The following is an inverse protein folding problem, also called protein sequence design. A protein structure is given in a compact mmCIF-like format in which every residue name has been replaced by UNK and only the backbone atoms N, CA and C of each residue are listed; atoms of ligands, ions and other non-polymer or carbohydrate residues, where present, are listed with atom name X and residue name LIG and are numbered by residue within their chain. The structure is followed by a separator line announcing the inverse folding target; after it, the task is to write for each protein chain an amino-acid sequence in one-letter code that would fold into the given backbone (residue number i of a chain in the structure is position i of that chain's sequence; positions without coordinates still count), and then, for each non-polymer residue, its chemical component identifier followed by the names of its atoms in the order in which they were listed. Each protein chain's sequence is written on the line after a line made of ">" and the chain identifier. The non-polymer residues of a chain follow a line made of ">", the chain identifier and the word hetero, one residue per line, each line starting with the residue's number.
data_IF_534367138203
#
_entry.id   IF_534367138203
#
_cell.length_a   1.000
_cell.length_b   1.000
_cell.length_c   1.000
_cell.angle_alpha   90.00
_cell.angle_beta   90.00
_cell.angle_gamma   90.00
#
_symmetry.space_group_name_H-M   'P 1'
#
loop_
_entity.id
_entity.type
_entity.pdbx_description
1 polymer ?
#
# COMPACT_ATOMS: atom_id res chain seq x y z
N UNK A 1 57.94 3.34 -10.75
CA UNK A 1 57.34 3.19 -11.89
C UNK A 1 55.76 2.11 -11.82
N UNK A 2 54.40 2.94 -11.46
CA UNK A 2 53.49 1.89 -11.25
C UNK A 2 51.93 2.82 -11.51
N UNK A 3 51.78 3.42 -12.53
CA UNK A 3 50.66 4.28 -12.90
C UNK A 3 49.17 3.11 -12.80
N UNK A 4 48.46 3.13 -11.61
CA UNK A 4 47.22 2.71 -11.42
C UNK A 4 46.50 3.41 -12.55
N UNK A 5 45.73 2.39 -13.39
CA UNK A 5 44.34 3.30 -14.55
C UNK A 5 43.37 3.03 -13.66
N UNK A 6 42.69 4.09 -13.26
CA UNK A 6 41.08 4.21 -12.60
C UNK A 6 40.75 4.15 -14.06
N UNK A 7 39.66 3.01 -14.02
CA UNK A 7 38.95 2.53 -15.09
C UNK A 7 37.51 3.29 -14.80
N UNK A 8 37.30 4.19 -15.00
CA UNK A 8 35.78 5.08 -15.05
C UNK A 8 34.45 3.81 -14.98
N UNK A 9 33.99 3.84 -14.23
CA UNK A 9 32.67 2.49 -14.76
C UNK A 9 31.43 3.73 -15.54
N UNK A 10 31.62 3.68 -16.64
CA UNK A 10 30.68 4.88 -17.16
C UNK A 10 29.39 4.30 -17.13
N UNK A 11 28.46 4.52 -16.04
CA UNK A 11 26.88 4.28 -15.71
C UNK A 11 26.08 4.90 -16.97
N UNK A 12 25.40 4.33 -18.11
CA UNK A 12 24.94 4.56 -19.06
C UNK A 12 23.56 5.25 -18.50
N UNK A 13 23.17 6.63 -18.87
CA UNK A 13 22.32 7.33 -18.58
C UNK A 13 21.16 6.65 -19.13
N UNK A 14 20.01 6.17 -18.32
CA UNK A 14 18.59 5.56 -18.50
C UNK A 14 17.97 6.76 -19.53
N UNK A 15 17.72 6.61 -20.98
CA UNK A 15 16.89 7.50 -21.50
C UNK A 15 15.73 7.33 -21.32
N UNK A 16 15.03 8.55 -20.85
CA UNK A 16 13.73 8.98 -20.02
C UNK A 16 12.35 9.27 -21.11
N UNK A 17 12.31 8.09 -22.29
CA UNK A 17 11.02 9.03 -23.26
C UNK A 17 9.79 9.87 -22.21
N UNK A 18 10.05 10.69 -22.48
CA UNK A 18 8.87 11.66 -22.31
C UNK A 18 7.60 11.20 -23.05
N UNK A 19 7.17 10.25 -21.88
CA UNK A 19 5.51 10.06 -22.46
C UNK A 19 4.22 11.25 -22.53
N UNK A 20 3.67 11.51 -23.42
CA UNK A 20 2.87 12.60 -23.60
C UNK A 20 1.82 12.51 -22.16
N UNK A 21 1.85 13.19 -21.84
CA UNK A 21 0.75 13.69 -20.32
C UNK A 21 -0.49 14.18 -20.84
N UNK A 22 -1.31 13.47 -20.00
CA UNK A 22 -2.93 13.31 -19.95
C UNK A 22 -3.06 15.41 -18.91
N UNK A 23 -3.52 15.93 -20.59
CA UNK A 23 -3.62 17.42 -20.16
C UNK A 23 -4.55 17.47 -18.68
N UNK A 24 -4.40 18.59 -18.17
CA UNK A 24 -4.70 19.25 -16.76
C UNK A 24 -6.39 18.88 -17.29
N UNK A 25 -7.29 18.90 -16.36
CA UNK A 25 -8.56 19.17 -16.15
C UNK A 25 -9.08 20.42 -15.05
N UNK A 26 -9.99 21.04 -15.05
CA UNK A 26 -10.37 21.84 -14.15
C UNK A 26 -11.09 20.90 -12.46
N UNK A 27 -10.89 21.71 -11.74
CA UNK A 27 -10.74 21.12 -10.47
C UNK A 27 -12.33 21.06 -10.34
N UNK A 28 -13.13 19.70 -10.00
CA UNK A 28 -14.43 19.59 -9.58
C UNK A 28 -15.06 20.09 -8.84
N UNK A 29 -14.52 21.08 -8.13
CA UNK A 29 -15.15 22.20 -6.91
C UNK A 29 -15.84 22.88 -7.31
N UNK A 30 -17.11 23.58 -7.25
CA UNK A 30 -17.47 24.50 -7.83
C UNK A 30 -17.14 25.67 -7.14
N UNK A 31 -17.07 26.70 -8.71
CA UNK A 31 -16.70 28.00 -8.53
C UNK A 31 -14.78 27.61 -8.42
N UNK A 32 -13.97 26.27 -8.76
CA UNK A 32 -12.56 26.06 -8.49
C UNK A 32 -11.88 26.95 -10.03
N UNK A 33 -10.73 27.28 -9.86
CA UNK A 33 -10.52 28.02 -10.76
C UNK A 33 -8.81 27.26 -11.72
N UNK A 34 -8.57 26.26 -10.42
CA UNK A 34 -7.33 25.80 -10.87
C UNK A 34 -7.75 24.45 -11.41
N UNK A 35 -6.41 23.82 -12.60
CA UNK A 35 -6.29 23.22 -13.14
C UNK A 35 -5.67 21.89 -12.49
N UNK A 36 -5.54 20.92 -12.39
CA UNK A 36 -5.37 19.22 -11.71
C UNK A 36 -5.63 18.41 -12.53
N UNK A 37 -4.38 17.57 -12.59
CA UNK A 37 -4.34 15.95 -12.77
C UNK A 37 -5.20 15.02 -12.69
N UNK A 38 -5.57 15.35 -11.13
CA UNK A 38 -6.94 14.67 -10.25
C UNK A 38 -8.17 15.06 -10.56
N UNK A 39 -9.06 14.47 -9.37
CA UNK A 39 -10.67 15.31 -9.60
C UNK A 39 -10.94 16.53 -8.94
N UNK A 40 -10.17 16.47 -8.07
CA UNK A 40 -9.97 18.06 -7.10
C UNK A 40 -8.09 18.62 -7.15
N UNK A 41 -7.94 20.16 -7.21
CA UNK A 41 -6.79 20.61 -6.73
C UNK A 41 -6.30 20.00 -5.22
N UNK A 42 -5.17 20.44 -5.03
CA UNK A 42 -4.84 19.79 -3.74
C UNK A 42 -5.36 20.14 -2.48
N UNK A 43 -6.00 21.33 -2.50
CA UNK A 43 -6.95 22.09 -1.40
C UNK A 43 -8.10 21.36 -1.15
N UNK A 44 -8.75 21.42 -2.40
CA UNK A 44 -10.15 20.46 -2.21
C UNK A 44 -10.15 18.93 -2.28
N UNK A 45 -8.26 18.36 -2.30
CA UNK A 45 -8.21 16.97 -2.40
C UNK A 45 -8.36 16.93 -0.49
N UNK A 46 -7.95 18.01 0.18
CA UNK A 46 -7.25 17.66 1.23
C UNK A 46 -9.29 18.23 2.40
N UNK A 47 -9.84 19.02 1.87
CA UNK A 47 -11.26 19.37 2.53
C UNK A 47 -12.41 18.49 2.05
N UNK A 48 -12.00 17.77 1.01
CA UNK A 48 -13.03 16.42 0.96
C UNK A 48 -12.45 15.24 1.83
N UNK A 49 -11.13 15.21 1.90
CA UNK A 49 -10.66 13.99 2.41
C UNK A 49 -11.24 13.99 4.10
N UNK A 50 -10.85 15.50 4.45
CA UNK A 50 -11.38 15.62 5.90
C UNK A 50 -13.37 15.62 5.83
N UNK A 51 -13.61 15.66 4.83
CA UNK A 51 -15.50 15.80 5.29
C UNK A 51 -15.91 14.43 4.80
N UNK A 52 -15.20 13.43 4.10
CA UNK A 52 -15.20 12.29 4.17
C UNK A 52 -14.76 11.03 5.47
N UNK A 53 -13.41 11.62 5.95
CA UNK A 53 -13.19 11.19 7.71
C UNK A 53 -14.47 11.60 8.20
N UNK A 54 -14.75 12.44 8.23
CA UNK A 54 -15.57 12.97 9.37
C UNK A 54 -17.09 12.67 9.31
N UNK A 55 -17.75 12.46 8.49
CA UNK A 55 -19.15 12.26 7.82
C UNK A 55 -19.40 10.29 6.99
N UNK A 56 -18.51 10.61 6.11
CA UNK A 56 -18.94 9.32 5.49
C UNK A 56 -17.98 7.86 5.47
N UNK A 57 -17.13 8.16 6.29
CA UNK A 57 -16.30 7.15 6.91
C UNK A 57 -17.33 6.40 7.94
N UNK A 58 -17.20 4.83 7.86
CA UNK A 58 -18.14 4.42 8.87
C UNK A 58 -16.80 4.21 10.11
N UNK A 59 -17.77 4.41 11.45
CA UNK A 59 -16.47 4.77 12.48
C UNK A 59 -16.31 3.38 12.89
N UNK A 60 -17.30 2.29 13.03
CA UNK A 60 -16.38 1.30 12.57
C UNK A 60 -15.12 0.63 12.24
N UNK A 61 -14.91 1.09 11.50
CA UNK A 61 -13.85 0.70 10.29
C UNK A 61 -12.54 1.50 11.38
N UNK A 62 -12.58 2.29 11.72
CA UNK A 62 -11.48 3.47 12.43
C UNK A 62 -11.57 2.90 13.45
N UNK A 63 -12.19 2.07 14.33
CA UNK A 63 -12.21 0.91 15.13
C UNK A 63 -11.60 -0.51 15.10
N UNK A 64 -11.92 -0.68 14.29
CA UNK A 64 -10.44 -2.25 13.43
C UNK A 64 -9.72 -1.79 13.28
N UNK A 65 -9.42 -0.71 12.24
CA UNK A 65 -8.33 -1.14 11.66
C UNK A 65 -7.27 0.77 12.34
N UNK A 66 -7.49 1.11 13.64
CA UNK A 66 -7.02 2.22 14.08
C UNK A 66 -5.61 2.17 14.31
N UNK A 67 -5.08 2.93 15.22
CA UNK A 67 -3.98 2.77 16.14
C UNK A 67 -3.41 1.66 16.82
N UNK A 68 -4.49 0.95 17.24
CA UNK A 68 -3.95 0.00 17.72
C UNK A 68 -3.50 -1.37 16.93
N UNK A 69 -4.39 -1.65 15.69
CA UNK A 69 -4.01 -2.21 14.43
C UNK A 69 -2.47 -1.78 14.06
N UNK A 70 -2.62 -0.32 13.95
CA UNK A 70 -1.02 -0.24 12.70
C UNK A 70 0.15 -0.68 14.11
N UNK A 71 -0.12 -0.88 15.43
CA UNK A 71 1.11 -1.29 16.84
C UNK A 71 1.11 -2.45 16.79
N UNK A 72 0.18 -3.24 16.20
CA UNK A 72 0.45 -4.72 16.52
C UNK A 72 0.76 -5.17 14.93
N UNK A 73 0.62 -4.22 13.51
CA UNK A 73 1.21 -5.01 12.23
C UNK A 73 2.58 -4.70 12.58
N UNK A 74 3.12 -3.52 12.91
CA UNK A 74 4.32 -2.92 12.92
C UNK A 74 4.90 -3.84 13.76
N UNK A 75 4.65 -4.41 14.96
CA UNK A 75 5.71 -5.51 15.80
C UNK A 75 5.79 -6.61 14.79
N UNK A 76 4.35 -7.19 14.44
CA UNK A 76 4.39 -8.40 13.90
C UNK A 76 5.31 -8.66 12.73
N UNK A 77 5.65 -7.14 11.68
CA UNK A 77 6.33 -7.05 10.96
C UNK A 77 7.63 -7.18 11.07
N UNK A 78 8.23 -6.67 12.28
CA UNK A 78 10.12 -7.29 12.60
C UNK A 78 9.53 -8.25 13.07
N UNK A 79 9.17 -9.10 13.73
CA UNK A 79 9.09 -10.66 14.03
C UNK A 79 9.16 -11.70 12.48
N UNK A 80 8.42 -11.46 11.86
CA UNK A 80 8.10 -11.85 10.67
C UNK A 80 8.22 -11.27 9.02
N UNK A 81 9.71 -11.03 8.99
CA UNK A 81 9.87 -10.03 7.79
C UNK A 81 9.52 -10.28 6.54
N UNK A 82 9.58 -11.87 6.39
CA UNK A 82 9.38 -12.63 5.09
C UNK A 82 7.67 -13.12 5.06
N UNK A 83 7.12 -13.15 3.83
CA UNK A 83 6.38 -13.87 3.67
C UNK A 83 6.31 -15.26 3.86
N UNK A 84 5.51 -15.72 4.76
CA UNK A 84 5.53 -16.98 5.53
C UNK A 84 4.86 -17.91 4.23
N UNK A 85 4.24 -18.00 3.62
CA UNK A 85 3.74 -18.80 2.36
C UNK A 85 4.56 -18.91 1.06
N UNK A 86 5.37 -18.08 1.24
CA UNK A 86 7.08 -18.37 0.47
C UNK A 86 7.77 -18.92 1.09
N UNK A 87 7.73 -18.41 2.27
CA UNK A 87 9.16 -19.25 3.67
C UNK A 87 8.85 -20.94 3.77
N UNK A 88 7.22 -20.99 3.67
CA UNK A 88 7.45 -22.46 3.49
C UNK A 88 7.40 -23.54 2.71
N UNK A 89 7.57 -22.73 1.37
CA UNK A 89 8.40 -23.09 0.24
C UNK A 89 9.70 -22.73 -0.14
N UNK A 90 10.11 -22.80 0.95
CA UNK A 90 11.80 -22.14 0.59
C UNK A 90 12.45 -20.99 0.17
N UNK A 91 11.20 -20.11 -0.40
CA UNK A 91 11.33 -18.84 -0.73
C UNK A 91 11.59 -17.86 -0.17
N UNK A 92 12.53 -16.68 0.23
CA UNK A 92 12.53 -15.60 0.72
C UNK A 92 12.11 -14.54 0.19
N UNK A 93 10.73 -14.25 0.38
CA UNK A 93 10.00 -12.47 -0.48
C UNK A 93 9.80 -11.91 0.89
N UNK A 94 10.55 -10.80 0.70
CA UNK A 94 10.15 -9.64 1.94
C UNK A 94 8.39 -9.26 2.52
N UNK A 95 7.81 -9.29 3.23
CA UNK A 95 6.44 -8.86 3.57
C UNK A 95 6.16 -7.59 2.85
N UNK A 96 4.79 -7.50 2.13
CA UNK A 96 4.21 -6.34 2.15
C UNK A 96 3.13 -5.68 2.81
N UNK A 97 2.42 -6.99 2.84
CA UNK A 97 1.20 -6.33 3.99
C UNK A 97 1.10 -8.22 4.99
N UNK A 98 -0.06 -7.63 6.23
CA UNK A 98 -0.30 -8.41 7.49
C UNK A 98 -1.30 -9.22 6.80
N UNK A 99 -2.33 -9.69 6.97
CA UNK A 99 -3.41 -10.69 6.33
C UNK A 99 -3.96 -11.10 7.70
N UNK A 100 -5.36 -11.21 8.38
CA UNK A 100 -6.04 -11.79 8.95
C UNK A 100 -6.39 -13.79 8.91
N UNK A 101 -6.07 -14.24 9.15
CA UNK A 101 -6.55 -15.78 8.76
C UNK A 101 -7.75 -15.76 8.74
N UNK A 102 -8.56 -15.46 9.74
CA UNK A 102 -9.76 -15.47 9.98
C UNK A 102 -10.38 -13.95 10.02
N UNK A 103 -11.33 -13.39 9.12
CA UNK A 103 -11.40 -11.88 8.69
C UNK A 103 -11.75 -11.49 10.43
N UNK A 104 -11.90 -10.15 10.61
CA UNK A 104 -12.17 -9.57 11.70
C UNK A 104 -14.14 -9.27 11.45
N UNK A 105 -14.60 -9.35 10.05
CA UNK A 105 -16.03 -9.59 10.10
C UNK A 105 -16.57 -10.63 10.58
N UNK A 106 -16.31 -12.32 10.82
CA UNK A 106 -16.53 -13.36 10.81
C UNK A 106 -16.01 -13.67 12.78
N UNK A 107 -15.61 -12.75 13.31
CA UNK A 107 -15.15 -12.95 14.51
C UNK A 107 -13.70 -13.11 15.08
N UNK A 108 -12.69 -12.53 13.86
CA UNK A 108 -11.24 -12.70 13.82
C UNK A 108 -10.57 -11.63 14.84
N UNK A 109 -9.45 -11.75 15.47
CA UNK A 109 -9.02 -10.99 15.94
C UNK A 109 -7.45 -10.23 15.97
N UNK A 110 -6.92 -9.62 16.48
CA UNK A 110 -5.39 -8.84 16.00
C UNK A 110 -4.76 -9.88 17.24
N UNK A 111 -4.91 -10.90 17.44
CA UNK A 111 -3.96 -11.99 18.16
C UNK A 111 -3.34 -12.54 17.26
N UNK A 112 -1.44 -12.68 17.68
CA UNK A 112 -0.50 -12.96 16.82
C UNK A 112 -0.77 -14.24 15.96
N UNK A 113 -1.30 -15.20 16.44
CA UNK A 113 -1.71 -16.51 15.89
C UNK A 113 -2.85 -16.21 14.87
N UNK A 114 -3.55 -15.05 14.59
CA UNK A 114 -4.07 -14.84 13.56
C UNK A 114 -3.99 -14.00 12.72
N UNK A 115 -3.00 -13.38 12.55
CA UNK A 115 -2.41 -13.11 11.65
C UNK A 115 -1.04 -14.12 10.71
N UNK A 116 -0.80 -13.39 9.21
CA UNK A 116 0.25 -13.74 8.64
C UNK A 116 0.86 -12.84 7.83
N UNK A 117 2.17 -12.63 7.72
CA UNK A 117 3.02 -11.91 6.62
C UNK A 117 3.07 -12.54 5.83
N UNK A 118 2.73 -11.82 4.33
CA UNK A 118 2.44 -12.09 2.86
C UNK A 118 3.50 -11.20 2.19
N UNK A 119 3.95 -11.48 0.95
CA UNK A 119 3.79 -10.86 0.11
C UNK A 119 2.38 -10.31 -1.03
N UNK A 120 2.03 -9.07 -1.65
CA UNK A 120 1.26 -8.88 -2.90
C UNK A 120 0.29 -10.24 -3.40
N UNK A 121 1.55 -10.79 -3.56
CA UNK A 121 1.03 -12.31 -4.70
C UNK A 121 0.03 -13.31 -3.86
N UNK A 122 1.04 -13.43 -2.92
CA UNK A 122 0.03 -14.44 -2.03
C UNK A 122 -0.98 -13.80 -1.10
N UNK A 123 -1.03 -12.29 -0.70
CA UNK A 123 -2.06 -12.08 -0.46
C UNK A 123 -3.00 -11.72 -1.25
N UNK A 124 -2.79 -11.10 -2.55
CA UNK A 124 -4.25 -11.39 -3.90
C UNK A 124 -4.57 -12.66 -3.82
N UNK A 125 -3.99 -13.78 -4.09
CA UNK A 125 -4.37 -15.30 -4.17
C UNK A 125 -5.28 -15.76 -2.77
N UNK A 126 -5.11 -15.50 -1.62
CA UNK A 126 -5.81 -15.52 -0.48
C UNK A 126 -7.21 -14.91 -0.95
N UNK A 127 -7.40 -14.09 -1.36
CA UNK A 127 -8.50 -13.05 -1.39
C UNK A 127 -9.74 -13.47 -2.29
N UNK A 128 -8.74 -14.18 -3.94
CA UNK A 128 -9.37 -14.56 -4.85
C UNK A 128 -9.86 -15.90 -4.51
N UNK A 129 -9.06 -16.72 -3.91
CA UNK A 129 -9.61 -18.34 -3.49
C UNK A 129 -10.82 -18.09 -2.34
N UNK A 130 -10.83 -16.86 -1.74
CA UNK A 130 -11.90 -17.24 -0.93
C UNK A 130 -13.02 -16.53 -1.62
N UNK A 131 -12.82 -15.80 -2.33
CA UNK A 131 -14.16 -14.93 -3.07
C UNK A 131 -14.83 -13.88 -2.68
N UNK A 132 -13.84 -13.36 -1.53
CA UNK A 132 -14.30 -11.73 -0.33
C UNK A 132 -14.01 -10.52 -1.42
N UNK A 133 -13.26 -10.73 -2.67
CA UNK A 133 -12.96 -9.75 -3.81
C UNK A 133 -13.79 -9.19 -4.48
N UNK A 134 -15.05 -9.80 -4.70
CA UNK A 134 -16.08 -9.49 -6.01
C UNK A 134 -17.47 -9.46 -5.55
N UNK A 135 -17.23 -9.65 -4.04
CA UNK A 135 -18.95 -9.46 -3.55
C UNK A 135 -18.88 -8.19 -2.76
#
# INVERSE_FOLDING_TARGET
>A
MGLILWVAFFMPKKEVELMPRKPKRPCSYPGCPKLTDGRFCEEHTKLMNKHYEKYGRDPAVRRRYGRAWKRIRDSYVKTHPFCEQCYGKGILVPVEEVHHKKPLSEGGTHDRSNLISLCKSCHSRIHAERGDRWH
#
